data_IF_576885453905
#
_entry.id   IF_576885453905
#
_cell.length_a   1.000
_cell.length_b   1.000
_cell.length_c   1.000
_cell.angle_alpha   90.00
_cell.angle_beta   90.00
_cell.angle_gamma   90.00
#
_symmetry.space_group_name_H-M   'P 1'
#
loop_
_entity.id
_entity.type
_entity.pdbx_description
1 polymer ?
#
# COMPACT_ATOMS: atom_id res chain seq x y z
N UNK A 1 4.14 -8.25 11.43
CA UNK A 1 5.09 -9.19 10.99
C UNK A 1 6.50 -8.27 11.44
N UNK A 2 7.59 -9.39 12.11
CA UNK A 2 8.58 -9.05 11.89
C UNK A 2 9.58 -10.01 11.54
N UNK A 3 10.70 -9.71 10.96
CA UNK A 3 11.24 -10.51 9.82
C UNK A 3 12.06 -10.49 8.66
N UNK A 4 12.76 -11.11 8.42
CA UNK A 4 13.38 -10.92 6.92
C UNK A 4 12.55 -12.07 6.00
N UNK A 5 12.57 -11.10 4.77
CA UNK A 5 11.17 -11.52 3.99
C UNK A 5 12.22 -11.68 2.20
N UNK A 6 12.32 -12.31 1.91
CA UNK A 6 12.73 -12.46 0.21
C UNK A 6 12.23 -11.65 -0.54
N UNK A 7 12.21 -11.13 -1.51
CA UNK A 7 11.26 -10.45 -2.79
C UNK A 7 10.21 -11.18 -3.39
N UNK A 8 10.30 -12.56 -3.84
CA UNK A 8 9.48 -13.64 -3.69
C UNK A 8 7.73 -13.52 -3.38
N UNK A 9 8.55 -13.74 -1.79
CA UNK A 9 7.68 -14.00 -1.04
C UNK A 9 6.62 -11.91 -0.86
N UNK A 10 7.17 -11.42 -0.97
CA UNK A 10 6.75 -9.98 -0.85
C UNK A 10 5.87 -9.97 -2.17
N UNK A 11 6.64 -10.16 -3.25
CA UNK A 11 5.56 -10.05 -4.38
C UNK A 11 4.07 -11.04 -4.73
N UNK A 12 4.64 -12.64 -3.92
CA UNK A 12 3.26 -12.85 -3.71
C UNK A 12 2.54 -12.37 -2.84
N UNK A 13 2.69 -12.33 -1.81
CA UNK A 13 2.14 -11.22 -0.38
C UNK A 13 0.85 -10.01 -1.34
N UNK A 14 1.55 -9.46 -2.49
CA UNK A 14 0.75 -8.16 -2.88
C UNK A 14 0.38 -8.53 -3.93
N UNK A 15 0.17 -9.86 -4.62
CA UNK A 15 -0.65 -10.57 -5.47
C UNK A 15 -2.04 -11.18 -4.74
N UNK A 16 -1.07 -12.23 -3.79
CA UNK A 16 -2.70 -13.23 -3.38
C UNK A 16 -3.55 -12.32 -2.46
N UNK A 17 -3.00 -11.21 -1.73
CA UNK A 17 -3.68 -10.89 -0.49
C UNK A 17 -4.79 -9.56 -1.06
N UNK A 18 -5.76 -9.58 -0.99
CA UNK A 18 -7.19 -8.63 -0.59
C UNK A 18 -6.87 -7.53 0.43
N UNK A 19 -7.06 -6.53 0.06
CA UNK A 19 -6.97 -5.00 1.18
C UNK A 19 -7.71 -5.37 1.72
N UNK A 20 -8.12 -5.01 3.12
CA UNK A 20 -9.04 -4.41 4.15
C UNK A 20 -9.68 -3.12 3.97
N UNK A 21 -9.55 -2.36 3.07
CA UNK A 21 -9.70 -0.80 2.98
C UNK A 21 -10.74 -0.64 1.75
N UNK A 22 -10.65 -1.58 0.71
CA UNK A 22 -11.18 -1.22 -0.69
C UNK A 22 -11.62 -2.65 -0.67
N UNK A 23 -11.76 -3.09 -1.66
CA UNK A 23 -12.34 -4.24 -2.44
C UNK A 23 -11.41 -4.18 -3.96
N UNK A 24 -10.29 -5.05 -3.55
CA UNK A 24 -9.71 -5.37 -4.25
C UNK A 24 -8.15 -5.72 -3.53
N UNK A 25 -7.24 -6.37 -4.75
CA UNK A 25 -6.09 -6.90 -4.19
C UNK A 25 -5.04 -5.42 -3.44
N UNK A 26 -4.22 -5.45 -2.80
CA UNK A 26 -3.30 -4.43 -2.13
C UNK A 26 -2.69 -3.81 -3.16
N UNK A 27 -2.24 -2.53 -3.21
CA UNK A 27 -1.79 -1.94 -3.67
C UNK A 27 -0.39 -1.89 -3.42
N UNK A 28 0.40 -2.52 -2.63
CA UNK A 28 1.66 -2.90 -2.04
C UNK A 28 1.89 -2.85 -0.95
N UNK A 29 3.06 -2.81 -0.56
CA UNK A 29 3.74 -3.07 0.76
C UNK A 29 4.90 -1.87 1.31
N UNK A 30 4.73 -1.40 2.11
CA UNK A 30 5.92 -0.68 3.03
C UNK A 30 6.53 -1.85 3.89
N UNK A 31 7.85 -1.89 3.40
CA UNK A 31 9.14 -2.67 4.37
C UNK A 31 9.18 -1.85 5.33
N UNK A 32 9.64 -1.65 6.51
CA UNK A 32 10.19 -0.54 7.29
C UNK A 32 11.13 -1.81 8.54
N UNK A 33 12.51 -0.93 8.32
CA UNK A 33 13.33 -1.17 9.47
C UNK A 33 13.79 -0.15 10.33
N UNK A 34 13.32 -0.48 11.57
CA UNK A 34 12.58 0.84 12.37
C UNK A 34 13.57 0.13 14.07
N UNK A 35 14.07 0.98 14.85
CA UNK A 35 14.25 0.63 16.41
C UNK A 35 13.37 1.44 17.26
N UNK A 36 13.08 1.22 18.30
CA UNK A 36 12.12 1.82 19.02
C UNK A 36 11.78 3.04 19.18
N UNK A 37 12.90 4.12 18.33
CA UNK A 37 13.27 5.55 18.32
C UNK A 37 12.94 6.49 16.98
N UNK A 38 13.56 5.37 15.70
CA UNK A 38 13.64 6.03 14.96
C UNK A 38 13.40 4.79 13.40
N UNK A 39 13.03 5.40 12.55
CA UNK A 39 13.00 4.64 11.03
C UNK A 39 14.09 4.58 10.33
N UNK A 40 15.10 3.74 10.35
CA UNK A 40 16.20 3.50 10.05
C UNK A 40 16.44 3.38 8.49
N UNK A 41 15.45 2.77 8.07
CA UNK A 41 15.48 2.57 6.42
C UNK A 41 13.79 1.90 6.01
N UNK A 42 13.86 2.31 4.98
CA UNK A 42 12.37 1.68 4.23
C UNK A 42 12.13 1.53 2.88
N UNK A 43 11.20 0.49 2.32
CA UNK A 43 11.26 0.22 1.03
C UNK A 43 9.54 -0.12 0.29
N UNK A 44 9.28 0.56 -0.50
CA UNK A 44 7.95 0.23 -0.87
C UNK A 44 8.03 -0.49 -2.40
N UNK A 45 7.57 -1.60 -2.22
CA UNK A 45 6.94 -2.71 -3.20
C UNK A 45 5.47 -2.50 -3.75
N UNK A 46 5.79 -1.31 -4.99
CA UNK A 46 4.13 -1.51 -5.32
C UNK A 46 3.50 -2.45 -6.43
N UNK A 47 2.26 -2.93 -6.49
CA UNK A 47 1.71 -3.48 -7.57
C UNK A 47 1.59 -2.64 -9.00
N UNK A 48 1.98 -3.19 -9.88
CA UNK A 48 2.26 -2.51 -11.31
C UNK A 48 0.92 -1.87 -11.93
N UNK A 49 0.11 -2.50 -11.88
CA UNK A 49 -1.52 -2.20 -12.31
C UNK A 49 -1.69 -0.69 -11.67
N UNK A 50 -0.98 -0.60 -10.08
CA UNK A 50 -1.65 0.73 -9.54
C UNK A 50 -0.44 1.53 -9.58
N UNK A 51 0.51 1.67 -10.01
CA UNK A 51 1.56 2.59 -10.54
C UNK A 51 1.08 3.37 -11.69
N UNK A 52 -0.17 2.91 -12.49
CA UNK A 52 -0.03 2.99 -13.91
C UNK A 52 -1.03 3.89 -13.67
N UNK A 53 -1.59 4.48 -12.64
CA UNK A 53 -3.13 5.48 -12.67
C UNK A 53 -2.71 6.74 -12.20
N UNK A 54 -1.75 7.28 -12.29
CA UNK A 54 -1.53 9.08 -12.67
C UNK A 54 -1.00 9.73 -14.15
N UNK A 55 -1.74 9.08 -14.78
CA UNK A 55 -2.15 9.10 -16.18
C UNK A 55 -2.28 10.87 -16.26
N UNK A 56 -3.05 11.49 -15.50
CA UNK A 56 -3.50 12.85 -15.31
C UNK A 56 -2.78 13.73 -14.19
N UNK A 57 -1.87 14.77 -14.55
CA UNK A 57 -1.41 15.90 -13.82
C UNK A 57 -2.38 16.45 -12.62
N UNK A 58 -2.84 15.83 -11.42
CA UNK A 58 -3.09 16.13 -10.12
C UNK A 58 -3.52 17.47 -10.19
N UNK A 59 -2.60 18.51 -10.89
CA UNK A 59 -2.96 20.15 -10.75
C UNK A 59 -4.28 20.33 -11.70
N UNK A 60 -4.62 19.67 -12.66
CA UNK A 60 -5.86 19.68 -13.51
C UNK A 60 -7.18 19.20 -12.66
N UNK A 61 -7.70 18.43 -11.64
CA UNK A 61 -8.41 18.12 -10.98
C UNK A 61 -8.94 18.91 -9.61
N UNK A 62 -10.34 19.20 -9.74
CA UNK A 62 -10.52 20.00 -8.77
C UNK A 62 -10.57 18.95 -7.10
N UNK A 63 -10.86 20.21 -6.39
CA UNK A 63 -10.46 19.88 -5.08
C UNK A 63 -11.70 18.28 -4.76
N UNK A 64 -11.34 16.88 -4.41
CA UNK A 64 -11.92 16.14 -4.02
C UNK A 64 -11.73 15.21 -2.38
N UNK A 65 -12.95 15.78 -1.82
CA UNK A 65 -12.58 15.32 -0.47
C UNK A 65 -12.63 13.62 -0.40
N UNK A 66 -11.17 13.33 0.14
CA UNK A 66 -11.56 11.96 0.49
C UNK A 66 -11.87 11.76 1.85
N UNK A 67 -12.93 10.83 1.01
CA UNK A 67 -14.55 10.10 1.84
C UNK A 67 -13.94 9.01 2.37
N UNK A 68 -13.28 8.99 3.86
CA UNK A 68 -13.14 7.14 4.21
C UNK A 68 -14.37 6.78 4.45
N UNK A 69 -15.19 5.67 3.66
CA UNK A 69 -15.97 4.96 4.28
C UNK A 69 -16.01 4.10 5.69
N UNK A 70 -16.53 4.39 6.44
CA UNK A 70 -16.08 3.69 8.00
C UNK A 70 -16.41 1.80 7.98
N UNK A 71 -17.20 1.36 6.53
CA UNK A 71 -17.68 -0.29 6.34
C UNK A 71 -16.23 -1.09 6.77
N UNK A 72 -14.84 -0.37 6.36
CA UNK A 72 -13.83 -1.29 6.90
C UNK A 72 -13.11 -1.45 8.26
N UNK A 73 -14.26 -1.33 9.18
CA UNK A 73 -13.51 -1.55 10.66
C UNK A 73 -14.90 -2.32 11.59
N UNK A 74 -15.42 -2.92 11.20
CA UNK A 74 -15.86 -4.25 11.66
C UNK A 74 -15.34 -5.56 11.07
N UNK A 75 -14.74 -6.40 11.55
CA UNK A 75 -14.48 -7.52 11.91
C UNK A 75 -15.37 -8.37 12.61
#
# INVERSE_FOLDING_TARGET
>A
MRGQHGLQELRQLVIDRRSAFRDGPLEGVVIRHEDDIWLQSRAKLVRADFAQQIAGHWRHRLLEWNRLDHVAMRG
#
